data_IF_311936461646
#
_entry.id   IF_311936461646
#
_cell.length_a   1.000
_cell.length_b   1.000
_cell.length_c   1.000
_cell.angle_alpha   90.00
_cell.angle_beta   90.00
_cell.angle_gamma   90.00
#
_symmetry.space_group_name_H-M   'P 1'
#
loop_
_entity.id
_entity.type
_entity.pdbx_description
1 polymer ?
#
# COMPACT_ATOMS: atom_id res chain seq x y z
N UNK A 1 -7.16 6.58 -18.69
CA UNK A 1 -8.13 6.91 -17.77
C UNK A 1 -7.89 5.49 -16.54
N UNK A 2 -7.85 6.35 -15.02
CA UNK A 2 -8.17 5.05 -14.43
C UNK A 2 -9.23 4.70 -13.72
N UNK A 3 -9.83 3.67 -14.58
CA UNK A 3 -11.03 3.21 -13.80
C UNK A 3 -11.42 3.03 -12.75
N UNK A 4 -12.78 3.42 -11.81
CA UNK A 4 -13.43 3.42 -10.86
C UNK A 4 -13.25 1.57 -10.57
N UNK A 5 -11.99 1.31 -10.23
CA UNK A 5 -11.94 -0.43 -9.46
C UNK A 5 -12.90 -0.24 -8.53
N UNK A 6 -13.83 -0.77 -8.51
CA UNK A 6 -14.62 -1.35 -7.04
C UNK A 6 -14.11 -1.77 -5.98
N UNK A 7 -14.27 -1.14 -4.92
CA UNK A 7 -13.43 -1.04 -3.64
C UNK A 7 -13.04 -2.73 -3.51
N UNK A 8 -11.93 -3.69 -3.54
CA UNK A 8 -12.27 -5.11 -3.32
C UNK A 8 -12.30 -5.10 -1.75
N UNK A 9 -12.96 -6.20 -1.92
CA UNK A 9 -13.58 -6.35 -0.31
C UNK A 9 -12.23 -7.38 0.47
N UNK A 10 -11.19 -6.31 1.35
CA UNK A 10 -10.09 -6.64 2.07
C UNK A 10 -9.80 -6.87 3.29
N UNK A 11 -10.36 -7.97 3.71
CA UNK A 11 -9.90 -7.93 5.52
C UNK A 11 -8.71 -7.51 6.22
N UNK A 12 -9.64 -5.94 6.88
CA UNK A 12 -8.54 -5.37 7.60
C UNK A 12 -7.96 -5.49 9.21
N UNK A 13 -7.82 -5.88 9.51
CA UNK A 13 -7.73 -5.46 11.23
C UNK A 13 -7.10 -4.34 11.47
N UNK A 14 -7.26 -4.09 13.01
CA UNK A 14 -6.25 -2.88 13.46
C UNK A 14 -5.04 -2.48 12.95
N UNK A 15 -4.06 -3.35 13.30
CA UNK A 15 -2.60 -3.40 12.81
C UNK A 15 -2.19 -2.87 11.38
N UNK A 16 -3.33 -3.88 10.71
CA UNK A 16 -3.08 -3.67 8.88
C UNK A 16 -3.47 -2.23 8.88
N UNK A 17 -4.59 -1.80 9.15
CA UNK A 17 -5.19 -0.39 8.61
C UNK A 17 -4.69 0.98 9.40
N UNK A 18 -4.02 0.37 10.57
CA UNK A 18 -2.75 1.71 11.09
C UNK A 18 -1.53 1.80 10.15
N UNK A 19 -1.23 0.68 9.63
CA UNK A 19 0.39 0.81 9.04
C UNK A 19 -0.07 1.09 7.18
N UNK A 20 -1.48 1.10 6.89
CA UNK A 20 -2.00 1.10 5.60
C UNK A 20 -1.84 2.89 5.56
N UNK A 21 -2.34 3.43 6.59
CA UNK A 21 -2.67 4.78 7.06
C UNK A 21 -1.42 5.33 7.26
N UNK A 22 -0.17 4.88 7.90
CA UNK A 22 1.03 5.45 7.21
C UNK A 22 1.77 5.28 6.20
N UNK A 23 1.24 4.41 5.91
CA UNK A 23 1.92 4.33 4.49
C UNK A 23 1.45 5.38 3.48
N UNK A 24 0.19 5.34 3.31
CA UNK A 24 -0.56 6.09 2.58
C UNK A 24 0.10 7.88 2.45
N UNK A 25 0.08 8.27 4.15
CA UNK A 25 1.11 9.55 4.30
C UNK A 25 2.24 9.28 3.96
N UNK A 26 3.02 8.67 3.79
CA UNK A 26 4.66 8.53 3.55
C UNK A 26 4.58 8.38 2.24
N UNK A 27 3.67 8.13 1.34
CA UNK A 27 3.38 8.31 -0.27
C UNK A 27 2.75 9.36 -0.51
N UNK A 28 2.20 10.16 -0.05
CA UNK A 28 1.70 11.57 -0.26
C UNK A 28 2.95 12.47 0.24
N UNK A 29 3.88 12.11 0.88
CA UNK A 29 4.98 13.45 0.87
C UNK A 29 5.52 13.80 -0.01
N UNK A 30 5.69 15.12 -0.03
CA UNK A 30 6.80 15.73 -0.99
C UNK A 30 7.73 14.92 -1.61
N UNK A 31 8.46 14.78 -0.26
CA UNK A 31 9.63 13.77 -0.22
C UNK A 31 9.77 12.31 -0.68
N UNK A 32 10.35 11.46 -1.32
CA UNK A 32 10.18 10.43 -2.58
C UNK A 32 11.04 9.34 -1.35
N UNK A 33 10.63 8.30 -1.04
CA UNK A 33 10.90 7.39 -0.28
C UNK A 33 12.19 6.96 -0.90
N UNK A 34 13.53 6.80 -0.81
CA UNK A 34 14.52 6.18 -1.62
C UNK A 34 14.41 5.00 -2.10
N UNK A 35 13.91 3.75 -1.09
CA UNK A 35 13.53 2.83 -1.42
C UNK A 35 11.86 2.54 -0.58
N UNK A 36 10.48 2.49 -1.77
CA UNK A 36 9.56 2.12 -1.17
C UNK A 36 9.32 0.81 -0.58
N UNK A 37 9.93 -0.44 -1.31
CA UNK A 37 9.67 -1.57 -1.23
C UNK A 37 10.25 -1.57 0.10
N UNK A 38 11.57 -0.92 1.10
CA UNK A 38 12.12 -0.95 2.22
C UNK A 38 10.99 -0.30 3.48
N UNK A 39 10.32 0.94 2.60
CA UNK A 39 9.40 1.56 3.73
C UNK A 39 8.27 0.67 3.99
N UNK A 40 7.36 -0.17 3.07
CA UNK A 40 6.78 -0.73 3.13
C UNK A 40 6.91 -1.78 4.25
N UNK A 41 8.01 -2.65 3.95
CA UNK A 41 8.58 -3.73 4.79
C UNK A 41 9.01 -2.85 6.47
N UNK A 42 9.36 -2.15 6.32
CA UNK A 42 9.07 -1.68 7.99
C UNK A 42 8.11 -0.72 8.52
N UNK A 43 7.17 -0.49 7.89
CA UNK A 43 6.23 -0.22 8.45
C UNK A 43 5.25 -1.19 8.73
N UNK A 44 5.00 -2.34 7.83
CA UNK A 44 4.64 -3.59 8.55
C UNK A 44 5.21 -3.96 9.54
N UNK A 45 6.31 -4.47 9.66
CA UNK A 45 7.05 -4.65 11.02
C UNK A 45 6.95 -3.97 12.31
N UNK A 46 7.05 -2.87 12.34
CA UNK A 46 7.03 -1.50 12.66
C UNK A 46 5.40 -1.36 13.60
N UNK A 47 4.53 -2.05 12.93
CA UNK A 47 3.30 -2.20 13.18
C UNK A 47 2.42 -3.06 13.32
N UNK A 48 3.13 -4.97 13.86
CA UNK A 48 2.91 -5.77 14.25
C UNK A 48 2.19 -6.70 13.31
N UNK A 49 2.22 -6.12 12.02
CA UNK A 49 1.54 -7.06 10.78
C UNK A 49 3.05 -7.93 9.71
N UNK A 50 2.68 -8.91 9.52
CA UNK A 50 3.64 -9.20 8.84
C UNK A 50 4.01 -8.86 7.45
N UNK A 51 4.75 -8.46 7.12
CA UNK A 51 5.50 -8.12 6.31
C UNK A 51 4.48 -8.94 4.85
N UNK A 52 5.09 -10.00 4.52
CA UNK A 52 4.57 -10.42 3.46
C UNK A 52 2.59 -10.78 3.72
N UNK A 53 1.89 -10.51 4.52
CA UNK A 53 0.35 -10.62 4.31
C UNK A 53 0.30 -8.76 4.53
N UNK A 54 0.87 -7.90 4.83
CA UNK A 54 1.03 -6.41 4.12
C UNK A 54 1.10 -6.34 2.46
N UNK A 55 1.96 -7.36 2.19
CA UNK A 55 2.29 -7.25 0.75
C UNK A 55 1.00 -8.03 -0.17
N UNK A 56 0.34 -8.78 0.29
CA UNK A 56 -1.00 -8.84 -0.20
C UNK A 56 -1.78 -8.11 0.24
N UNK A 57 -2.41 -7.41 1.02
CA UNK A 57 -3.15 -6.63 0.95
C UNK A 57 -2.83 -5.51 0.25
N UNK A 58 -1.32 -5.27 -0.31
CA UNK A 58 -1.46 -4.18 -1.16
C UNK A 58 -1.46 -4.32 -2.28
N UNK A 59 -1.29 -5.55 -2.66
CA UNK A 59 -1.72 -6.32 -4.30
C UNK A 59 -2.97 -6.39 -4.13
N UNK A 60 -4.09 -6.54 -3.31
CA UNK A 60 -5.30 -6.64 -3.72
C UNK A 60 -5.61 -5.23 -3.86
N UNK A 61 -5.28 -4.33 -3.00
CA UNK A 61 -5.82 -2.99 -3.32
C UNK A 61 -5.74 -2.65 -4.42
N UNK A 62 -4.37 -2.74 -4.60
CA UNK A 62 -3.80 -1.86 -5.81
C UNK A 62 -4.13 -2.80 -7.17
N UNK A 63 -3.96 -3.85 -7.20
CA UNK A 63 -4.28 -4.64 -8.80
C UNK A 63 -5.30 -5.50 -8.83
N UNK A 64 -6.16 -5.81 -7.65
CA UNK A 64 -7.30 -6.53 -7.30
C UNK A 64 -6.92 -7.93 -7.40
N UNK A 65 -5.58 -8.55 -7.07
CA UNK A 65 -4.86 -9.67 -6.98
C UNK A 65 -4.25 -9.77 -5.78
N UNK A 66 -4.22 -11.36 -5.25
CA UNK A 66 -2.84 -12.06 -4.23
C UNK A 66 -1.51 -11.55 -4.51
N UNK A 67 -0.79 -11.64 -5.69
CA UNK A 67 0.32 -11.42 -5.68
C UNK A 67 1.07 -10.98 -6.83
N UNK A 68 1.93 -10.08 -7.41
CA UNK A 68 1.76 -9.45 -8.38
C UNK A 68 3.75 -9.02 -8.99
N UNK A 69 4.62 -8.25 -9.43
CA UNK A 69 5.69 -7.82 -9.55
C UNK A 69 5.55 -7.22 -8.16
N UNK A 70 7.08 -6.99 -7.80
CA UNK A 70 7.70 -6.36 -6.96
C UNK A 70 6.95 -4.95 -6.72
N UNK A 71 6.19 -4.78 -5.26
CA UNK A 71 5.50 -3.37 -5.21
C UNK A 71 6.03 -2.23 -5.32
N UNK A 72 7.11 -1.97 -4.57
CA UNK A 72 7.75 -0.49 -4.81
C UNK A 72 8.16 -0.32 -6.29
N UNK A 73 8.62 -0.81 -7.07
CA UNK A 73 8.93 -0.35 -8.54
C UNK A 73 7.60 0.04 -8.82
N UNK A 74 6.58 -1.10 -8.73
CA UNK A 74 5.47 -0.74 -9.19
C UNK A 74 4.16 0.20 -9.04
N UNK A 75 4.94 1.34 -7.39
CA UNK A 75 3.80 2.26 -6.99
C UNK A 75 4.22 3.45 -7.46
N UNK A 76 5.92 3.29 -8.09
CA UNK A 76 6.65 4.04 -9.07
C UNK A 76 6.01 4.13 -10.15
N UNK A 77 5.79 3.69 -11.12
CA UNK A 77 4.96 3.33 -12.19
C UNK A 77 3.81 4.00 -12.10
N UNK A 78 2.77 3.53 -11.11
CA UNK A 78 1.48 4.26 -11.18
C UNK A 78 1.65 5.62 -10.57
N UNK A 79 2.83 5.95 -9.81
CA UNK A 79 2.79 7.13 -8.79
C UNK A 79 2.11 6.79 -7.49
N UNK A 80 3.16 7.84 -6.87
CA UNK A 80 2.87 7.58 -5.36
C UNK A 80 1.95 8.28 -5.05
N UNK A 81 1.50 9.70 -5.22
CA UNK A 81 0.35 10.11 -4.84
C UNK A 81 -0.63 9.78 -5.23
N UNK A 82 -0.80 9.03 -6.75
CA UNK A 82 -2.32 8.49 -6.65
C UNK A 82 -2.11 6.96 -5.75
N UNK A 83 -1.37 6.16 -5.43
CA UNK A 83 -1.48 5.19 -4.23
C UNK A 83 -1.96 5.39 -3.22
N UNK A 84 -1.07 6.79 -3.09
CA UNK A 84 -1.80 7.14 -1.45
C UNK A 84 -3.13 7.35 -1.35
N UNK A 85 -3.48 8.48 -2.42
CA UNK A 85 -5.34 8.61 -2.12
C UNK A 85 -5.83 7.06 -1.99
N UNK A 86 -5.66 6.28 -3.18
CA UNK A 86 -5.88 4.88 -3.38
C UNK A 86 -6.31 3.68 -1.96
N UNK A 87 -5.06 3.99 -1.41
CA UNK A 87 -4.55 3.64 0.74
C UNK A 87 -5.71 4.39 1.54
N UNK A 88 -5.88 5.50 1.02
CA UNK A 88 -6.55 6.39 2.09
C UNK A 88 -8.14 6.15 2.11
N UNK A 89 -8.50 5.14 1.04
CA UNK A 89 -10.11 5.00 1.37
C UNK A 89 -10.75 3.66 2.06
N UNK A 90 -9.26 3.23 2.79
CA UNK A 90 -9.59 2.07 3.31
C UNK A 90 -9.38 1.78 4.73
N UNK A 91 -9.00 3.29 5.33
CA UNK A 91 -9.05 3.77 6.78
C UNK A 91 -9.52 4.84 7.37
#
# INVERSE_FOLDING_TARGET
EFDQQEKTQVDLDDTAKKALKILSEALAADEEPEDIQNTIYQIAKSNDVQPKDFFKILYQIILGTSRGPKIGPFIQDIGRKKVSKTLAEYV
#
